data_IF_296692643945
#
_entry.id   IF_296692643945
#
_cell.length_a   1.000
_cell.length_b   1.000
_cell.length_c   1.000
_cell.angle_alpha   90.00
_cell.angle_beta   90.00
_cell.angle_gamma   90.00
#
_symmetry.space_group_name_H-M   'P 1'
#
loop_
_entity.id
_entity.type
_entity.pdbx_description
1 polymer ?
#
# COMPACT_ATOMS: atom_id res chain seq x y z
N UNK A 1 -30.75 -29.18 29.70
CA UNK A 1 -29.50 -29.73 29.29
C UNK A 1 -29.13 -28.71 27.90
N UNK A 2 -28.34 -27.50 28.42
CA UNK A 2 -28.52 -26.24 27.51
C UNK A 2 -26.71 -26.76 26.64
N UNK A 3 -26.65 -26.42 25.15
CA UNK A 3 -25.93 -26.50 24.19
C UNK A 3 -24.51 -25.17 24.42
N UNK A 4 -23.70 -25.39 24.60
CA UNK A 4 -22.94 -23.64 24.44
C UNK A 4 -22.81 -23.95 23.27
N UNK A 5 -22.91 -22.32 22.73
CA UNK A 5 -22.37 -21.38 21.46
C UNK A 5 -21.05 -21.51 21.09
N UNK A 6 -21.17 -22.04 20.14
CA UNK A 6 -19.48 -21.77 19.95
C UNK A 6 -19.19 -20.63 19.16
N UNK A 7 -18.12 -20.02 19.53
CA UNK A 7 -17.81 -18.52 18.66
C UNK A 7 -17.25 -18.43 17.45
N UNK A 8 -17.41 -17.82 16.69
CA UNK A 8 -16.54 -17.48 15.48
C UNK A 8 -15.42 -17.20 15.30
N UNK A 9 -15.01 -17.40 16.33
CA UNK A 9 -12.87 -17.29 16.16
C UNK A 9 -12.33 -18.28 15.58
N UNK A 10 -12.91 -19.05 14.61
CA UNK A 10 -11.87 -20.27 14.17
C UNK A 10 -12.25 -20.30 12.74
N UNK A 11 -12.53 -19.60 11.70
CA UNK A 11 -12.10 -19.61 10.20
C UNK A 11 -11.26 -18.50 9.85
N UNK A 12 -10.74 -17.54 10.30
CA UNK A 12 -9.57 -17.20 10.37
C UNK A 12 -8.02 -17.48 10.60
N UNK A 13 -8.22 -18.42 11.29
CA UNK A 13 -7.04 -19.52 11.75
C UNK A 13 -6.78 -20.36 10.58
N UNK A 14 -7.64 -20.87 10.50
CA UNK A 14 -7.91 -22.01 9.42
C UNK A 14 -7.42 -21.82 7.61
N UNK A 15 -7.49 -20.31 7.54
CA UNK A 15 -7.66 -19.85 6.55
C UNK A 15 -6.21 -19.09 6.29
N UNK A 16 -5.28 -18.62 7.17
CA UNK A 16 -3.95 -18.64 7.48
C UNK A 16 -3.09 -19.36 7.51
N UNK A 17 -3.22 -20.96 7.82
CA UNK A 17 -2.65 -21.77 7.84
C UNK A 17 -2.58 -22.50 6.38
N UNK A 18 -3.86 -22.49 5.41
CA UNK A 18 -3.67 -22.25 4.31
C UNK A 18 -2.87 -21.32 3.55
N UNK A 19 -2.90 -20.57 4.06
CA UNK A 19 -1.96 -19.17 2.83
C UNK A 19 -0.63 -19.71 3.39
N UNK A 20 -0.07 -19.92 4.31
CA UNK A 20 1.05 -19.74 4.89
C UNK A 20 2.24 -20.88 4.11
N UNK A 21 1.03 -22.35 4.78
CA UNK A 21 1.66 -23.27 3.75
C UNK A 21 1.69 -23.27 1.93
N UNK A 22 0.89 -22.33 1.33
CA UNK A 22 1.00 -22.10 0.07
C UNK A 22 2.26 -21.29 0.07
N UNK A 23 2.04 -20.51 0.29
CA UNK A 23 3.83 -19.00 0.70
C UNK A 23 4.86 -20.32 1.08
N UNK A 24 4.75 -21.02 2.28
CA UNK A 24 6.18 -22.29 2.45
C UNK A 24 6.60 -23.02 1.12
N UNK A 25 5.58 -23.70 0.35
CA UNK A 25 5.93 -24.56 -0.83
C UNK A 25 5.97 -23.50 -1.65
N UNK A 26 5.10 -22.73 -2.29
CA UNK A 26 5.96 -21.79 -3.24
C UNK A 26 7.73 -21.18 -3.04
N UNK A 27 7.78 -20.66 -1.89
CA UNK A 27 9.24 -20.20 -1.52
C UNK A 27 10.15 -21.22 -1.80
N UNK A 28 10.12 -22.62 -1.10
CA UNK A 28 10.55 -23.26 -1.16
C UNK A 28 11.07 -23.79 -2.70
N UNK A 29 9.87 -24.27 -3.38
CA UNK A 29 10.17 -24.35 -4.90
C UNK A 29 10.70 -23.43 -5.75
N UNK A 30 10.79 -22.10 -5.20
CA UNK A 30 11.61 -20.76 -5.80
C UNK A 30 12.95 -21.40 -5.58
N UNK A 31 13.20 -21.39 -4.36
CA UNK A 31 14.93 -21.25 -3.53
C UNK A 31 15.65 -22.57 -4.12
N UNK A 32 14.99 -23.85 -4.50
CA UNK A 32 15.76 -24.52 -5.01
C UNK A 32 15.19 -24.84 -6.61
N UNK A 33 15.52 -23.34 -7.20
CA UNK A 33 15.07 -23.78 -8.79
C UNK A 33 15.87 -22.49 -9.48
N UNK A 34 16.32 -22.62 -10.41
CA UNK A 34 17.60 -21.36 -11.09
C UNK A 34 16.69 -19.86 -11.56
N UNK A 35 15.34 -20.37 -11.19
CA UNK A 35 14.62 -18.68 -11.47
C UNK A 35 15.23 -17.55 -10.75
N UNK A 36 15.38 -16.59 -11.43
CA UNK A 36 15.22 -15.36 -10.35
C UNK A 36 14.24 -14.67 -10.19
N UNK A 37 13.25 -14.67 -10.92
CA UNK A 37 11.77 -13.71 -10.69
C UNK A 37 10.63 -15.01 -11.00
N UNK A 38 9.84 -14.80 -9.93
CA UNK A 38 8.49 -15.46 -10.17
C UNK A 38 7.52 -14.73 -9.03
N UNK A 39 6.18 -14.70 -10.26
CA UNK A 39 5.10 -14.49 -9.65
C UNK A 39 4.48 -15.27 -8.58
N UNK A 40 4.04 -15.11 -7.92
CA UNK A 40 3.22 -16.58 -6.78
C UNK A 40 1.52 -15.92 -6.83
N UNK A 41 1.40 -15.10 -6.97
CA UNK A 41 -0.35 -14.70 -6.77
C UNK A 41 -0.52 -13.59 -7.17
N UNK A 42 -1.62 -13.25 -7.80
CA UNK A 42 -2.38 -11.91 -8.56
C UNK A 42 -3.32 -11.87 -8.63
N UNK A 43 -3.92 -10.51 -8.04
CA UNK A 43 -5.04 -10.24 -7.18
C UNK A 43 -5.41 -9.35 -8.24
N UNK A 44 -7.06 -9.50 -8.48
CA UNK A 44 -7.71 -8.05 -9.52
C UNK A 44 -8.61 -7.48 -8.57
N UNK A 45 -9.06 -6.57 -8.68
CA UNK A 45 -10.79 -5.81 -7.82
C UNK A 45 -11.87 -7.16 -7.93
N UNK A 46 -12.60 -6.78 -6.84
CA UNK A 46 -13.73 -7.94 -6.99
C UNK A 46 -14.74 -7.64 -8.48
N UNK A 47 -14.93 -8.20 -9.36
CA UNK A 47 -16.01 -8.04 -10.18
C UNK A 47 -17.65 -7.81 -9.94
N UNK A 48 -17.43 -6.43 -10.72
CA UNK A 48 -18.74 -6.72 -10.25
C UNK A 48 -19.62 -7.18 -11.04
N UNK A 49 -20.34 -7.79 -10.62
CA UNK A 49 -21.26 -8.95 -10.58
C UNK A 49 -22.40 -7.88 -11.45
N UNK A 50 -22.87 -7.64 -12.86
CA UNK A 50 -24.10 -6.94 -13.49
C UNK A 50 -25.15 -7.38 -12.82
N UNK A 51 -26.36 -6.18 -12.58
CA UNK A 51 -27.56 -6.28 -11.61
C UNK A 51 -28.20 -6.67 -12.91
N UNK A 52 -28.39 -7.87 -13.73
CA UNK A 52 -29.20 -8.53 -14.26
C UNK A 52 -28.46 -10.06 -14.20
N UNK A 53 -29.45 -10.77 -13.61
CA UNK A 53 -29.23 -12.23 -13.27
C UNK A 53 -30.15 -12.41 -15.10
N UNK A 54 -29.32 -13.27 -15.43
CA UNK A 54 -29.99 -13.95 -16.82
C UNK A 54 -31.37 -14.47 -16.53
N UNK A 55 -32.43 -14.40 -16.44
CA UNK A 55 -33.78 -15.04 -16.49
C UNK A 55 -33.90 -16.38 -16.80
N UNK A 56 -33.62 -17.10 -15.55
CA UNK A 56 -33.41 -18.78 -15.16
C UNK A 56 -34.36 -19.69 -16.74
N UNK A 57 -33.51 -20.11 -17.46
CA UNK A 57 -34.72 -20.98 -18.50
C UNK A 57 -34.07 -22.60 -17.79
N UNK A 58 -35.01 -23.31 -17.44
CA UNK A 58 -35.02 -24.89 -16.49
C UNK A 58 -33.95 -25.51 -17.19
N UNK A 59 -33.09 -26.12 -16.16
CA UNK A 59 -32.35 -27.00 -16.00
C UNK A 59 -32.25 -27.63 -14.73
N UNK A 60 -32.83 -28.82 -14.27
CA UNK A 60 -33.25 -28.85 -13.19
C UNK A 60 -31.79 -30.23 -12.97
N UNK A 61 -31.33 -30.21 -11.49
CA UNK A 61 -30.63 -30.98 -10.46
C UNK A 61 -29.02 -31.05 -11.17
N UNK A 62 -28.04 -30.87 -10.32
CA UNK A 62 -27.00 -31.02 -9.44
C UNK A 62 -26.49 -30.45 -8.31
N UNK A 63 -26.77 -31.13 -7.32
CA UNK A 63 -25.89 -31.05 -5.95
C UNK A 63 -24.47 -30.86 -6.32
N UNK A 64 -23.74 -29.91 -6.10
CA UNK A 64 -22.01 -29.58 -4.97
C UNK A 64 -21.83 -28.45 -4.86
N UNK A 65 -21.67 -28.26 -3.04
CA UNK A 65 -21.47 -27.57 -2.48
C UNK A 65 -19.87 -27.41 -2.87
N UNK A 66 -19.30 -26.21 -3.10
CA UNK A 66 -18.65 -25.45 -2.23
C UNK A 66 -18.13 -24.53 -2.98
N UNK A 67 -18.55 -22.85 -2.94
CA UNK A 67 -18.42 -22.10 -3.58
C UNK A 67 -16.93 -21.52 -2.55
N UNK A 68 -15.85 -21.54 -3.28
CA UNK A 68 -14.49 -20.81 -2.99
C UNK A 68 -14.16 -19.39 -3.82
N UNK A 69 -14.37 -18.14 -4.13
CA UNK A 69 -14.14 -17.21 -5.02
C UNK A 69 -12.81 -16.94 -5.31
N UNK A 70 -11.94 -17.65 -4.20
CA UNK A 70 -10.68 -17.62 -4.35
C UNK A 70 -9.61 -17.77 -5.21
N UNK A 71 -10.08 -18.78 -6.28
CA UNK A 71 -9.31 -19.80 -7.26
C UNK A 71 -9.18 -19.03 -8.51
N UNK A 72 -8.03 -18.31 -8.90
CA UNK A 72 -7.53 -18.14 -10.23
C UNK A 72 -6.98 -19.18 -10.82
N UNK A 73 -7.08 -19.15 -12.05
CA UNK A 73 -6.88 -19.90 -12.97
C UNK A 73 -5.77 -20.83 -13.15
N UNK A 74 -5.84 -22.44 -12.93
CA UNK A 74 -4.63 -22.85 -12.69
C UNK A 74 -3.94 -23.20 -14.66
N UNK A 75 -2.68 -22.87 -14.45
CA UNK A 75 -2.05 -23.35 -15.27
C UNK A 75 -2.05 -24.57 -15.77
N UNK A 76 -2.81 -25.20 -17.02
CA UNK A 76 -2.86 -26.36 -17.57
C UNK A 76 -1.50 -26.78 -17.84
N UNK A 77 -1.38 -27.74 -17.10
CA UNK A 77 -0.30 -28.61 -17.30
C UNK A 77 -0.68 -29.71 -18.78
N UNK A 78 0.10 -29.29 -20.06
CA UNK A 78 -0.50 -29.98 -21.31
C UNK A 78 0.28 -30.96 -21.55
N UNK A 79 -0.17 -32.14 -20.79
CA UNK A 79 0.29 -33.45 -21.56
C UNK A 79 -0.23 -34.24 -22.68
N UNK A 80 0.46 -33.96 -23.77
CA UNK A 80 -0.24 -34.10 -25.34
C UNK A 80 1.06 -35.48 -25.49
N UNK A 81 0.11 -36.71 -25.88
CA UNK A 81 -0.04 -38.07 -26.40
C UNK A 81 -0.81 -38.20 -27.71
N UNK A 82 -0.05 -37.82 -28.35
CA UNK A 82 -0.78 -38.96 -29.95
C UNK A 82 -0.69 -38.12 -30.62
N UNK A 83 -0.28 -37.73 -32.00
CA UNK A 83 -0.36 -38.38 -33.97
C UNK A 83 -0.92 -37.67 -34.36
N UNK A 84 -0.45 -37.20 -35.42
CA UNK A 84 -0.92 -37.23 -36.79
C UNK A 84 -2.11 -36.65 -37.28
N UNK A 85 -1.96 -35.26 -37.81
CA UNK A 85 -2.77 -34.77 -39.50
C UNK A 85 -2.38 -33.63 -39.66
N UNK A 86 -1.88 -32.85 -41.11
CA UNK A 86 -2.22 -31.79 -40.78
C UNK A 86 -3.05 -31.08 -42.51
N UNK A 87 -4.13 -30.22 -41.71
CA UNK A 87 -5.05 -30.04 -42.60
C UNK A 87 -5.13 -27.93 -42.18
N UNK A 88 -4.73 -26.82 -43.15
CA UNK A 88 -4.67 -25.84 -43.32
C UNK A 88 -5.50 -24.95 -42.95
N UNK A 89 -5.96 -24.17 -41.91
CA UNK A 89 -7.01 -23.34 -41.48
C UNK A 89 -6.58 -21.91 -40.97
N UNK A 90 -7.15 -21.15 -42.06
CA UNK A 90 -6.53 -19.19 -42.25
C UNK A 90 -7.33 -18.64 -40.86
N UNK A 91 -7.13 -18.55 -39.87
CA UNK A 91 -7.45 -17.92 -38.62
C UNK A 91 -6.62 -17.20 -38.23
N UNK A 92 -6.72 -15.54 -39.13
CA UNK A 92 -5.79 -14.30 -38.36
C UNK A 92 -6.79 -14.49 -36.92
N UNK A 93 -6.03 -14.88 -35.87
CA UNK A 93 -5.99 -13.85 -34.89
C UNK A 93 -5.61 -12.39 -34.70
N UNK A 94 -6.44 -11.90 -34.43
CA UNK A 94 -6.29 -10.80 -34.59
C UNK A 94 -5.44 -10.64 -33.27
N UNK A 95 -4.42 -9.95 -33.60
CA UNK A 95 -2.94 -9.31 -32.51
C UNK A 95 -4.05 -8.39 -31.30
N UNK A 96 -3.96 -8.85 -30.06
CA UNK A 96 -4.30 -7.82 -28.96
C UNK A 96 -3.16 -7.09 -29.16
N UNK A 97 -3.57 -5.42 -29.84
CA UNK A 97 -2.71 -5.15 -30.00
C UNK A 97 -2.15 -4.27 -28.38
N UNK A 98 -1.34 -4.97 -27.92
CA UNK A 98 -1.60 -4.33 -26.53
C UNK A 98 -0.77 -2.98 -26.63
N UNK A 99 -1.92 -2.19 -25.76
CA UNK A 99 -1.58 -1.03 -25.10
C UNK A 99 -0.56 -1.04 -23.88
N UNK A 100 0.41 -0.03 -24.46
CA UNK A 100 1.71 0.52 -23.19
C UNK A 100 1.29 -0.18 -22.09
N UNK A 101 2.15 -1.09 -21.34
CA UNK A 101 1.59 -0.96 -19.67
C UNK A 101 2.50 -0.72 -18.89
N UNK A 102 2.06 0.24 -17.70
CA UNK A 102 3.21 0.77 -17.17
C UNK A 102 3.03 -0.38 -15.83
N UNK A 103 4.47 -0.46 -15.26
CA UNK A 103 4.22 -1.56 -13.91
C UNK A 103 4.90 -0.77 -12.59
N UNK A 104 4.25 -0.61 -11.39
CA UNK A 104 5.02 -0.05 -10.22
C UNK A 104 5.25 -0.72 -9.59
N UNK A 105 6.39 -0.95 -9.05
CA UNK A 105 7.02 -1.72 -8.70
C UNK A 105 7.67 -1.10 -7.10
N UNK A 106 6.61 -1.73 -5.61
CA UNK A 106 7.41 -1.71 -4.72
C UNK A 106 8.27 -2.90 -4.11
N UNK A 107 9.70 -2.34 -4.29
CA UNK A 107 10.50 -3.47 -3.65
C UNK A 107 10.84 -3.06 -2.32
N UNK A 108 9.74 -3.72 -0.95
CA UNK A 108 10.20 -3.88 0.10
C UNK A 108 10.43 -4.99 0.83
N UNK A 109 11.19 -4.76 1.74
CA UNK A 109 11.04 -6.56 3.38
C UNK A 109 9.58 -6.58 3.59
N UNK A 110 9.12 -6.22 3.60
CA UNK A 110 7.55 -6.05 4.12
C UNK A 110 7.26 -6.79 5.81
N UNK A 111 7.95 -6.00 6.76
CA UNK A 111 8.17 -6.37 8.36
C UNK A 111 7.80 -6.01 9.33
N UNK A 112 6.23 -5.63 9.51
CA UNK A 112 5.82 -5.78 8.24
C UNK A 112 5.22 -4.07 7.28
N UNK A 113 4.40 -4.61 6.28
CA UNK A 113 3.55 -3.72 5.44
C UNK A 113 3.04 -2.53 5.96
N UNK A 114 2.95 -1.08 6.12
CA UNK A 114 2.74 -0.53 6.75
C UNK A 114 2.09 0.83 5.99
N UNK A 115 0.94 1.67 6.36
CA UNK A 115 0.14 2.69 5.48
C UNK A 115 1.68 3.80 4.76
N UNK A 116 3.21 4.02 5.35
CA UNK A 116 3.88 4.60 4.00
C UNK A 116 4.26 3.67 2.92
N UNK A 117 4.00 2.57 3.15
CA UNK A 117 4.05 1.52 1.86
C UNK A 117 2.94 1.64 0.83
N UNK A 118 1.65 1.91 1.49
CA UNK A 118 0.30 1.98 1.19
C UNK A 118 0.23 3.39 -0.06
N UNK A 119 1.03 4.59 0.90
CA UNK A 119 0.50 5.69 0.32
C UNK A 119 1.67 5.91 -0.81
N UNK A 120 2.95 5.17 -0.94
CA UNK A 120 3.88 5.04 -2.20
C UNK A 120 3.38 4.74 -3.14
N UNK A 121 2.51 3.41 -2.82
CA UNK A 121 1.77 2.64 -4.05
C UNK A 121 0.82 3.72 -4.47
N UNK A 122 -0.36 3.68 -3.86
CA UNK A 122 -1.49 4.32 -4.12
C UNK A 122 -1.54 6.17 -4.47
N UNK A 123 0.20 6.56 -4.49
CA UNK A 123 -0.06 8.01 -4.96
C UNK A 123 0.75 7.76 -6.44
N UNK A 124 0.92 6.49 -6.52
CA UNK A 124 2.37 6.40 -8.39
C UNK A 124 0.81 6.24 -9.05
N UNK A 125 -0.15 5.00 -8.47
CA UNK A 125 -1.38 5.00 -9.37
C UNK A 125 -2.12 5.81 -9.11
N UNK A 126 -2.23 6.99 -8.36
CA UNK A 126 -2.87 8.38 -8.66
C UNK A 126 -2.36 9.09 -9.69
N UNK A 127 -1.10 9.32 -9.20
CA UNK A 127 -0.22 10.10 -10.35
C UNK A 127 -0.30 9.86 -11.85
N UNK A 128 -0.81 7.97 -12.05
CA UNK A 128 -1.00 7.34 -13.16
C UNK A 128 -2.11 7.66 -14.05
N UNK A 129 -2.89 8.12 -13.37
CA UNK A 129 -4.58 7.88 -13.34
C UNK A 129 -4.62 9.26 -13.70
N UNK A 130 -4.15 10.52 -13.16
CA UNK A 130 -4.18 11.72 -13.64
C UNK A 130 -3.20 12.68 -14.60
N UNK A 131 -2.24 11.42 -15.02
CA UNK A 131 -1.16 12.32 -15.89
C UNK A 131 -1.40 11.72 -17.53
N UNK A 132 -0.74 12.33 -18.12
CA UNK A 132 -0.58 12.01 -19.48
C UNK A 132 -0.69 10.14 -19.68
N UNK A 133 -0.40 9.49 -18.83
CA UNK A 133 -0.28 7.91 -18.68
C UNK A 133 -1.53 7.43 -18.60
N UNK A 134 -2.88 7.85 -18.55
CA UNK A 134 -4.23 7.86 -18.02
C UNK A 134 -4.66 6.41 -19.23
N UNK A 135 -4.35 6.20 -20.03
CA UNK A 135 -4.67 5.81 -21.16
C UNK A 135 -3.88 4.31 -21.16
N UNK A 136 -2.87 4.07 -20.61
CA UNK A 136 -1.88 2.95 -20.76
C UNK A 136 -2.25 2.40 -19.47
N UNK A 137 -2.30 0.64 -19.19
CA UNK A 137 -2.66 -0.05 -18.55
C UNK A 137 -1.60 0.21 -16.89
N UNK A 138 -2.41 0.46 -15.72
CA UNK A 138 -1.25 0.26 -14.79
C UNK A 138 -1.53 -1.36 -13.88
N UNK A 139 -0.08 -1.69 -13.82
CA UNK A 139 -0.12 -2.96 -12.56
C UNK A 139 0.71 -2.45 -11.32
N UNK A 140 0.46 -2.82 -9.98
CA UNK A 140 0.84 -3.19 -8.99
C UNK A 140 1.81 -4.11 -8.90
N UNK A 141 3.15 -4.54 -8.67
CA UNK A 141 4.42 -5.44 -8.38
C UNK A 141 5.14 -5.24 -6.61
N UNK A 142 4.28 -6.10 -6.03
CA UNK A 142 4.62 -6.13 -5.08
C UNK A 142 5.74 -6.86 -4.63
N UNK A 143 7.06 -6.81 -4.69
CA UNK A 143 8.45 -7.48 -4.74
C UNK A 143 9.26 -7.73 -3.27
N UNK A 144 9.02 -9.30 -3.61
CA UNK A 144 10.14 -9.29 -2.03
C UNK A 144 11.39 -10.12 -2.53
N UNK A 145 12.71 -9.69 -1.95
CA UNK A 145 13.82 -10.26 -2.39
C UNK A 145 13.81 -11.26 -1.32
N UNK A 146 15.03 -12.39 -1.58
CA UNK A 146 15.18 -13.57 -0.94
C UNK A 146 16.61 -13.29 -0.02
N UNK A 147 17.39 -12.09 -1.32
CA UNK A 147 18.56 -12.03 -0.70
C UNK A 147 18.77 -10.23 -1.26
N UNK A 148 19.11 -9.80 -0.04
CA UNK A 148 19.23 -8.27 0.18
C UNK A 148 20.90 -7.80 0.35
N UNK A 149 21.38 -6.93 -0.19
CA UNK A 149 22.56 -6.30 -0.08
C UNK A 149 22.93 -5.97 1.19
N UNK A 150 22.27 -5.64 2.00
CA UNK A 150 22.80 -4.66 3.20
C UNK A 150 21.96 -5.40 4.40
N UNK A 151 21.19 -6.81 4.62
CA UNK A 151 20.40 -6.53 5.61
C UNK A 151 19.75 -7.92 6.00
N UNK A 152 20.31 -8.36 7.24
CA UNK A 152 20.24 -9.81 7.27
C UNK A 152 18.57 -9.89 7.56
N UNK A 153 18.23 -10.63 7.10
CA UNK A 153 16.83 -11.48 7.67
C UNK A 153 16.51 -11.76 9.27
N UNK A 154 15.25 -10.88 9.49
CA UNK A 154 14.95 -10.84 11.56
C UNK A 154 13.50 -10.20 11.58
N UNK A 155 13.09 -10.71 12.15
CA UNK A 155 11.41 -10.17 12.80
C UNK A 155 10.49 -11.54 12.07
N UNK A 156 9.67 -11.41 11.19
CA UNK A 156 8.67 -12.45 10.71
C UNK A 156 9.77 -13.01 9.15
N UNK A 157 9.34 -14.52 9.12
CA UNK A 157 10.04 -15.29 8.16
C UNK A 157 9.65 -14.51 6.68
N UNK A 158 10.48 -15.18 5.91
CA UNK A 158 10.13 -14.56 4.23
C UNK A 158 8.72 -15.24 3.86
N UNK A 159 8.19 -16.50 4.22
CA UNK A 159 6.70 -16.82 3.97
C UNK A 159 6.00 -16.48 4.88
N UNK A 160 5.84 -15.61 6.22
CA UNK A 160 4.93 -14.97 7.09
C UNK A 160 4.69 -13.38 6.35
N UNK A 161 6.15 -13.13 5.53
CA UNK A 161 5.82 -11.86 5.02
C UNK A 161 5.43 -11.54 3.46
N UNK A 162 5.28 -12.95 2.87
CA UNK A 162 4.62 -12.70 2.00
C UNK A 162 2.66 -12.93 2.06
N UNK A 163 2.71 -13.92 3.56
CA UNK A 163 1.11 -13.87 3.73
C UNK A 163 0.99 -12.65 4.16
N UNK A 164 1.81 -11.41 4.58
CA UNK A 164 1.80 -9.94 5.16
C UNK A 164 1.36 -8.93 3.74
N UNK A 165 2.02 -9.76 2.42
CA UNK A 165 1.86 -8.75 1.42
C UNK A 165 0.64 -9.09 0.73
N UNK A 166 0.07 -10.48 0.91
CA UNK A 166 -1.55 -10.58 0.19
C UNK A 166 -2.30 -9.80 1.03
N UNK A 167 -2.53 -9.27 2.61
CA UNK A 167 -2.82 -8.91 3.04
C UNK A 167 -3.04 -7.09 3.08
N UNK A 168 -2.00 -7.05 2.63
CA UNK A 168 -1.36 -5.36 2.38
C UNK A 168 -2.12 -5.50 1.03
N UNK A 169 -2.29 -5.93 -0.01
CA UNK A 169 -2.72 -5.91 -1.29
C UNK A 169 -4.24 -5.97 -1.37
N UNK A 170 -4.76 -6.89 -0.71
CA UNK A 170 -6.15 -6.72 -0.09
C UNK A 170 -6.64 -5.04 0.42
N UNK A 171 -5.80 -4.77 1.26
CA UNK A 171 -5.43 -3.71 1.96
C UNK A 171 -5.61 -2.08 0.93
N UNK A 172 -4.90 -2.61 0.12
CA UNK A 172 -4.73 -1.56 -0.95
C UNK A 172 -6.00 -1.57 -1.87
N UNK A 173 -6.31 -2.65 -2.48
CA UNK A 173 -7.32 -2.58 -3.18
C UNK A 173 -8.38 -2.03 -3.01
N UNK A 174 -8.75 -2.64 -1.72
CA UNK A 174 -10.10 -1.86 -0.83
C UNK A 174 -10.02 -0.65 -0.61
N UNK A 175 -9.51 -0.01 0.22
CA UNK A 175 -8.53 1.71 0.01
C UNK A 175 -8.89 2.04 -1.31
N UNK A 176 -8.26 1.31 -2.33
CA UNK A 176 -8.37 2.31 -3.82
C UNK A 176 -10.09 2.57 -4.38
N UNK A 177 -11.15 0.98 -4.33
CA UNK A 177 -12.11 1.06 -4.64
C UNK A 177 -13.45 1.52 -3.53
N UNK A 178 -12.80 2.17 -2.26
CA UNK A 178 -13.71 2.83 -1.15
C UNK A 178 -12.88 3.87 -0.33
N UNK A 179 -12.34 4.82 -1.08
CA UNK A 179 -11.62 5.78 -0.53
C UNK A 179 -11.87 6.29 0.94
N UNK A 180 -13.71 6.64 1.25
CA UNK A 180 -14.32 6.92 2.05
C UNK A 180 -14.64 5.95 3.26
N UNK A 181 -14.23 4.91 2.99
CA UNK A 181 -14.05 4.03 4.48
C UNK A 181 -13.06 3.46 4.97
N UNK A 182 -11.86 3.87 4.77
CA UNK A 182 -10.50 3.67 5.19
C UNK A 182 -10.17 5.00 5.60
N UNK A 183 -10.03 5.85 5.71
CA UNK A 183 -9.17 7.08 6.24
C UNK A 183 -9.87 8.47 6.24
N UNK A 184 -9.70 8.72 7.23
CA UNK A 184 -10.09 10.16 7.82
C UNK A 184 -8.80 10.83 8.05
N UNK A 185 -8.11 10.91 6.83
CA UNK A 185 -6.98 12.03 6.77
C UNK A 185 -8.06 13.35 7.19
N UNK A 186 -7.76 14.11 8.81
CA UNK A 186 -7.92 15.34 9.10
C UNK A 186 -7.07 16.37 8.24
N UNK A 187 -7.98 17.00 7.42
CA UNK A 187 -7.58 17.76 6.28
C UNK A 187 -7.67 18.98 7.77
N UNK A 188 -6.21 19.28 8.04
CA UNK A 188 -6.71 20.53 8.85
C UNK A 188 -6.57 21.72 7.53
N UNK A 189 -7.68 22.37 6.94
CA UNK A 189 -7.91 23.26 5.95
C UNK A 189 -7.48 24.74 7.23
N UNK A 190 -6.69 25.20 6.80
CA UNK A 190 -6.00 26.51 7.46
C UNK A 190 -6.35 27.37 6.28
N UNK A 191 -7.76 28.19 6.84
CA UNK A 191 -8.50 29.26 5.65
C UNK A 191 -7.46 29.92 5.74
N UNK A 192 -7.18 30.25 4.40
CA UNK A 192 -6.83 31.56 4.07
C UNK A 192 -7.33 32.97 3.87
N UNK A 193 -7.79 33.43 4.80
CA UNK A 193 -7.55 34.83 4.59
C UNK A 193 -6.98 35.98 4.95
N UNK A 194 -6.15 36.66 4.40
CA UNK A 194 -5.65 38.12 4.28
C UNK A 194 -4.67 38.12 5.00
N UNK A 195 -3.72 38.62 4.34
CA UNK A 195 -2.23 39.60 4.77
C UNK A 195 -3.04 40.80 5.40
N UNK A 196 -1.50 41.73 6.69
CA UNK A 196 -1.00 42.07 6.12
C UNK A 196 0.20 42.34 7.40
N UNK A 197 1.16 42.55 6.73
CA UNK A 197 2.70 42.66 7.56
C UNK A 197 1.97 43.73 8.87
N UNK A 198 2.58 43.73 9.59
CA UNK A 198 2.72 44.67 10.83
C UNK A 198 4.02 44.59 11.56
N UNK A 199 5.42 45.30 10.87
CA UNK A 199 6.20 45.84 11.45
C UNK A 199 5.87 46.68 13.11
N UNK A 200 6.78 46.41 14.04
CA UNK A 200 6.88 47.24 14.95
C UNK A 200 7.19 49.10 15.07
N UNK A 201 6.51 49.78 15.15
CA UNK A 201 7.63 51.00 15.50
C UNK A 201 6.17 51.79 16.52
N UNK A 202 6.90 53.15 17.79
CA UNK A 202 6.40 53.41 18.84
C UNK A 202 5.91 54.77 18.02
N UNK A 203 4.87 54.79 19.10
CA UNK A 203 4.71 56.17 19.65
C UNK A 203 4.18 57.47 18.74
N UNK A 204 2.94 58.00 18.68
CA UNK A 204 2.53 59.31 19.55
C UNK A 204 1.51 59.87 19.28
N UNK A 205 1.09 60.31 20.41
CA UNK A 205 0.10 61.69 20.98
C UNK A 205 -0.86 61.48 19.75
N UNK A 206 -2.15 61.89 20.82
CA UNK A 206 -3.32 63.73 20.65
C UNK A 206 -4.38 63.47 19.13
N UNK A 207 -5.28 63.58 19.17
CA UNK A 207 -5.91 64.24 20.18
C UNK A 207 -7.57 64.73 19.55
N UNK A 208 -8.79 64.88 19.95
CA UNK A 208 -10.05 65.69 19.36
C UNK A 208 -10.88 65.36 18.54
N UNK A 209 -11.77 65.09 20.09
CA UNK A 209 -13.43 65.81 19.86
C UNK A 209 -14.16 65.15 18.98
N UNK A 210 -15.50 64.68 19.86
CA UNK A 210 -16.84 65.14 19.27
C UNK A 210 -17.38 64.67 17.87
N UNK A 211 -18.59 64.99 17.62
CA UNK A 211 -19.92 64.04 18.39
C UNK A 211 -20.93 64.19 17.50
N UNK A 212 -22.01 63.74 17.99
CA UNK A 212 -23.41 63.34 17.72
C UNK A 212 -23.94 62.73 16.70
N UNK A 213 -24.73 61.27 16.98
CA UNK A 213 -26.08 61.43 16.63
C UNK A 213 -26.82 61.61 15.51
N UNK A 214 -27.35 60.10 15.29
CA UNK A 214 -29.13 60.33 14.67
C UNK A 214 -29.66 58.63 14.09
N UNK A 215 -30.56 58.22 14.97
CA UNK A 215 -31.73 57.48 14.05
C UNK A 215 -31.97 57.66 13.09
N UNK A 216 -31.91 55.98 12.41
CA UNK A 216 -33.21 55.81 11.58
C UNK A 216 -33.87 54.28 11.95
N UNK A 217 -34.84 53.92 12.91
CA UNK A 217 -36.12 52.75 12.80
C UNK A 217 -36.36 52.04 11.47
N UNK A 218 -36.13 50.35 11.12
CA UNK A 218 -37.50 50.66 10.27
C UNK A 218 -37.72 48.49 10.66
N UNK A 219 -38.65 48.63 11.40
CA UNK A 219 -39.33 47.53 12.03
C UNK A 219 -39.74 45.86 10.79
N UNK A 220 -39.31 44.88 10.93
CA UNK A 220 -40.56 43.97 10.52
C UNK A 220 -40.27 42.43 11.50
N UNK A 221 -40.93 42.41 12.05
CA UNK A 221 -41.47 41.17 12.59
C UNK A 221 -42.01 40.19 11.81
N UNK A 222 -42.25 38.94 11.68
CA UNK A 222 -43.26 37.69 12.08
C UNK A 222 -42.70 36.61 12.22
N UNK A 223 -42.95 36.38 13.91
CA UNK A 223 -43.01 35.28 14.68
C UNK A 223 -43.93 34.14 14.11
N UNK A 224 -43.82 32.58 13.62
CA UNK A 224 -45.05 31.80 13.87
C UNK A 224 -44.37 30.73 14.41
N UNK A 225 -44.79 30.39 15.42
CA UNK A 225 -44.53 28.61 16.24
C UNK A 225 -45.21 27.74 15.54
N UNK A 226 -44.79 26.43 16.08
CA UNK A 226 -45.60 25.13 16.21
C UNK A 226 -45.02 23.76 15.36
N UNK A 227 -45.14 23.08 15.48
CA UNK A 227 -45.56 21.95 16.26
C UNK A 227 -44.45 20.69 15.88
N UNK A 228 -43.93 19.51 16.96
CA UNK A 228 -43.81 18.52 16.91
C UNK A 228 -44.28 17.65 16.63
N UNK A 229 -44.35 16.51 16.10
CA UNK A 229 -44.82 15.17 16.08
C UNK A 229 -43.68 14.18 15.53
N UNK A 230 -43.69 12.75 15.81
CA UNK A 230 -43.15 11.79 15.62
C UNK A 230 -43.65 11.13 14.41
N UNK A 231 -42.73 11.05 13.54
CA UNK A 231 -42.60 9.59 12.99
C UNK A 231 -41.25 8.82 12.26
N UNK A 232 -41.58 7.50 12.54
CA UNK A 232 -40.73 6.44 12.52
C UNK A 232 -40.34 6.36 11.38
N UNK A 233 -38.74 6.52 10.57
CA UNK A 233 -38.66 5.81 9.18
C UNK A 233 -37.49 5.15 9.32
N UNK A 234 -37.33 3.84 8.39
CA UNK A 234 -36.75 2.93 8.37
C UNK A 234 -35.26 3.07 7.65
N UNK A 235 -34.00 2.25 8.46
CA UNK A 235 -32.78 2.31 8.16
C UNK A 235 -33.08 1.59 6.48
N UNK A 236 -32.54 2.45 5.71
CA UNK A 236 -32.17 1.59 4.31
C UNK A 236 -31.27 0.95 4.45
N UNK A 237 -30.86 -0.28 4.32
CA UNK A 237 -30.25 -1.66 3.66
C UNK A 237 -29.31 -1.35 2.80
N UNK A 238 -28.07 -0.14 3.19
CA UNK A 238 -27.55 0.59 1.57
C UNK A 238 -26.01 -0.85 1.77
N UNK A 239 -26.64 -1.26 0.53
CA UNK A 239 -25.77 -2.44 -0.22
C UNK A 239 -24.88 -1.20 -0.79
N UNK A 240 -23.47 -1.05 -0.57
CA UNK A 240 -22.57 -0.13 -1.02
C UNK A 240 -22.63 -1.08 -2.53
N UNK A 241 -22.67 -0.40 -3.67
CA UNK A 241 -22.50 -0.07 -4.56
C UNK A 241 -21.18 0.61 -4.73
N UNK A 242 -20.16 0.26 -5.49
CA UNK A 242 -18.82 0.24 -6.07
C UNK A 242 -18.68 1.78 -6.86
N UNK A 243 -18.69 2.98 -6.34
CA UNK A 243 -18.02 3.76 -7.21
C UNK A 243 -17.44 3.42 -8.48
N UNK A 244 -18.87 3.45 -9.68
CA UNK A 244 -18.67 2.82 -11.07
C UNK A 244 -17.75 3.29 -12.25
N UNK A 245 -16.29 4.37 -11.85
CA UNK A 245 -15.84 5.35 -12.54
C UNK A 245 -14.45 4.89 -11.88
N UNK A 246 -14.00 4.14 -10.86
CA UNK A 246 -12.44 4.78 -10.25
C UNK A 246 -11.65 3.37 -11.42
N UNK A 247 -10.94 3.76 -11.91
CA UNK A 247 -10.17 2.86 -12.85
C UNK A 247 -9.19 2.17 -11.83
N UNK A 248 -9.43 0.58 -12.51
CA UNK A 248 -8.83 -0.67 -12.17
C UNK A 248 -7.40 -1.07 -11.97
N UNK A 249 -6.78 -2.11 -10.99
CA UNK A 249 -5.35 -2.20 -11.04
C UNK A 249 -5.44 -3.30 -10.79
N UNK A 250 -4.26 -3.97 -11.27
CA UNK A 250 -3.93 -6.08 -10.80
C UNK A 250 -2.66 -5.43 -9.87
N UNK A 251 -2.80 -6.43 -9.02
CA UNK A 251 -1.81 -6.54 -8.07
C UNK A 251 -1.08 -8.10 -7.79
N UNK A 252 0.58 -7.73 -8.23
CA UNK A 252 1.03 -9.29 -8.39
C UNK A 252 2.06 -9.32 -7.03
N UNK A 253 2.02 -10.59 -6.61
CA UNK A 253 3.09 -10.74 -5.06
C UNK A 253 4.05 -11.65 -5.84
N UNK A 254 5.16 -11.10 -5.78
CA UNK A 254 6.70 -11.81 -6.73
C UNK A 254 7.66 -11.96 -5.57
N UNK A 255 8.29 -12.91 -5.44
CA UNK A 255 9.54 -13.21 -5.37
C UNK A 255 10.95 -12.55 -6.43
N UNK A 256 11.80 -12.25 -5.81
CA UNK A 256 13.90 -12.17 -6.79
C UNK A 256 14.47 -12.76 -5.71
N UNK A 257 15.56 -13.47 -6.50
CA UNK A 257 17.04 -13.91 -5.74
C UNK A 257 17.87 -12.33 -6.14
N UNK A 258 17.61 -11.58 -6.69
CA UNK A 258 18.42 -10.58 -7.18
C UNK A 258 18.39 -9.29 -6.38
N UNK A 259 19.78 -9.10 -5.88
CA UNK A 259 19.71 -7.79 -4.72
C UNK A 259 19.48 -6.49 -5.52
N UNK A 260 19.91 -6.01 -6.66
CA UNK A 260 19.87 -4.46 -7.50
C UNK A 260 18.89 -4.58 -8.30
N UNK A 261 18.28 -3.07 -8.49
CA UNK A 261 17.28 -3.10 -8.92
C UNK A 261 17.69 -2.95 -10.40
N UNK A 262 18.36 -2.48 -11.31
CA UNK A 262 18.74 -2.68 -12.56
C UNK A 262 18.48 -4.73 -13.05
N UNK A 263 19.54 -5.35 -12.30
CA UNK A 263 18.91 -6.48 -12.22
C UNK A 263 17.61 -7.17 -11.65
N UNK A 264 16.93 -6.91 -11.08
CA UNK A 264 15.72 -7.41 -10.62
C UNK A 264 14.94 -6.92 -11.82
N UNK A 265 14.94 -5.64 -12.30
CA UNK A 265 14.15 -5.05 -13.66
C UNK A 265 14.67 -5.97 -14.82
N UNK A 266 15.47 -6.38 -15.46
CA UNK A 266 15.98 -7.49 -16.45
C UNK A 266 15.76 -8.48 -16.33
N UNK A 267 15.30 -9.16 -15.35
CA UNK A 267 14.85 -10.55 -15.16
C UNK A 267 13.29 -10.66 -15.31
N UNK A 268 12.48 -9.72 -14.88
CA UNK A 268 11.43 -9.29 -15.01
C UNK A 268 10.97 -9.30 -16.46
N UNK A 269 11.60 -8.29 -17.22
CA UNK A 269 11.78 -8.60 -18.39
C UNK A 269 12.28 -9.75 -19.23
N UNK A 270 13.15 -10.46 -18.83
CA UNK A 270 13.78 -12.10 -19.19
C UNK A 270 12.33 -12.66 -18.90
N UNK A 271 11.57 -12.60 -17.99
CA UNK A 271 9.99 -13.97 -17.44
C UNK A 271 9.20 -13.40 -18.56
N UNK A 272 9.54 -12.75 -19.35
CA UNK A 272 7.89 -12.27 -20.34
C UNK A 272 6.81 -12.45 -19.69
N UNK A 273 6.55 -12.38 -18.91
CA UNK A 273 5.32 -12.37 -18.21
C UNK A 273 4.22 -11.03 -18.33
N UNK A 274 5.38 -10.17 -18.08
CA UNK A 274 4.78 -8.85 -18.92
C UNK A 274 4.53 -8.38 -20.51
N UNK A 275 3.86 -7.65 -21.13
CA UNK A 275 4.06 -7.30 -22.73
C UNK A 275 5.55 -6.56 -22.84
N UNK A 276 6.13 -6.83 -24.29
CA UNK A 276 7.43 -5.86 -24.94
C UNK A 276 7.52 -4.47 -24.50
N UNK A 277 8.46 -4.04 -23.92
CA UNK A 277 8.39 -2.73 -24.12
C UNK A 277 7.55 -2.26 -22.61
N UNK A 278 6.96 -2.94 -21.82
CA UNK A 278 6.45 -2.53 -20.05
C UNK A 278 7.35 -1.54 -19.57
N UNK A 279 7.34 -0.40 -18.87
CA UNK A 279 7.94 0.59 -18.41
C UNK A 279 7.62 0.57 -16.96
N UNK A 280 8.96 0.09 -16.35
CA UNK A 280 8.84 -0.05 -14.83
C UNK A 280 9.26 0.93 -14.18
N UNK A 281 8.32 0.99 -13.03
CA UNK A 281 8.59 2.15 -12.40
C UNK A 281 8.83 1.72 -10.71
N UNK A 282 10.01 1.45 -10.56
CA UNK A 282 10.41 1.44 -8.98
C UNK A 282 10.23 2.64 -8.27
N UNK A 283 8.83 2.30 -7.31
CA UNK A 283 8.56 3.38 -6.19
C UNK A 283 9.59 3.16 -4.72
N UNK A 284 10.11 3.99 -4.69
CA UNK A 284 11.33 3.85 -3.45
C UNK A 284 11.50 4.78 -2.37
N UNK A 285 11.94 5.01 -1.53
CA UNK A 285 12.13 5.91 -0.48
C UNK A 285 13.71 6.81 -0.79
N UNK A 286 13.67 8.08 -0.32
CA UNK A 286 14.92 8.84 -0.56
C UNK A 286 16.48 7.93 -0.01
N UNK A 287 16.40 7.64 0.99
CA UNK A 287 17.31 6.55 1.52
C UNK A 287 17.80 5.49 0.37
N UNK A 288 16.78 5.01 0.01
CA UNK A 288 17.03 3.99 -0.89
C UNK A 288 17.55 4.48 -2.27
N UNK A 289 16.64 5.86 -2.87
CA UNK A 289 17.98 6.65 -4.22
C UNK A 289 19.30 6.64 -3.74
N UNK A 290 19.45 7.47 -2.08
CA UNK A 290 21.18 7.44 -1.76
C UNK A 290 21.90 6.35 -2.05
N UNK A 291 21.18 5.10 -1.77
CA UNK A 291 21.95 3.56 -2.16
C UNK A 291 22.09 3.19 -3.69
N UNK A 292 20.51 3.24 -4.28
CA UNK A 292 20.92 3.03 -5.83
C UNK A 292 22.14 4.12 -6.81
N UNK A 293 22.03 4.90 -5.60
CA UNK A 293 23.44 5.85 -6.71
C UNK A 293 24.52 5.64 -5.80
N UNK A 294 24.94 4.99 -5.51
CA UNK A 294 26.15 4.50 -4.41
C UNK A 294 27.34 4.08 -5.43
N UNK A 295 28.09 3.93 -5.98
CA UNK A 295 29.00 3.42 -7.09
C UNK A 295 29.66 2.10 -6.35
N UNK A 296 29.37 2.02 -4.13
CA UNK A 296 30.10 1.17 -4.47
C UNK A 296 28.77 -0.14 -4.06
N UNK A 297 28.12 -0.20 -4.66
CA UNK A 297 27.23 -1.16 -4.94
C UNK A 297 27.59 -2.10 -6.14
N UNK A 298 27.86 -1.25 -7.18
CA UNK A 298 28.19 -1.49 -8.63
C UNK A 298 30.03 -2.27 -8.95
N UNK A 299 30.41 -3.27 -8.29
CA UNK A 299 31.69 -3.66 -8.38
C UNK A 299 31.58 -4.63 -10.04
N UNK A 300 32.79 -4.62 -11.08
CA UNK A 300 34.10 -3.95 -10.36
C UNK A 300 34.35 -2.98 -10.47
N UNK A 301 33.67 -2.35 -11.84
CA UNK A 301 33.96 -0.51 -11.82
C UNK A 301 33.69 0.35 -11.01
N UNK A 302 32.90 -0.07 -9.67
CA UNK A 302 32.32 0.73 -8.56
C UNK A 302 31.83 2.36 -9.19
N UNK A 303 31.07 2.06 -10.54
CA UNK A 303 30.66 3.07 -11.37
C UNK A 303 29.00 3.38 -11.61
N UNK A 304 28.04 3.68 -11.78
CA UNK A 304 26.74 3.97 -11.99
C UNK A 304 26.25 2.99 -13.38
N UNK A 305 27.25 2.94 -14.40
CA UNK A 305 27.37 2.18 -15.75
C UNK A 305 26.50 1.34 -15.62
N UNK A 306 26.55 0.56 -14.94
CA UNK A 306 24.77 -0.88 -14.91
C UNK A 306 23.82 0.17 -14.75
N UNK A 307 23.79 1.58 -14.62
CA UNK A 307 21.81 1.69 -14.42
C UNK A 307 22.16 2.32 -15.76
N UNK A 308 22.91 2.50 -17.04
CA UNK A 308 22.00 3.35 -18.10
C UNK A 308 21.33 2.62 -18.54
N UNK A 309 21.40 0.99 -18.76
CA UNK A 309 20.40 0.62 -19.43
C UNK A 309 19.16 -0.05 -18.69
N UNK A 310 19.16 0.15 -17.52
CA UNK A 310 18.19 0.17 -16.45
C UNK A 310 17.47 1.69 -16.32
N UNK A 311 17.95 2.61 -16.80
CA UNK A 311 17.19 4.21 -17.14
C UNK A 311 16.89 4.64 -18.17
N UNK A 312 17.24 3.68 -19.44
CA UNK A 312 16.87 4.28 -20.59
C UNK A 312 15.13 3.63 -20.65
N UNK A 313 15.08 2.69 -19.97
CA UNK A 313 13.28 2.28 -20.45
C UNK A 313 12.49 2.49 -19.00
N UNK A 314 12.98 2.28 -17.87
CA UNK A 314 12.42 2.36 -16.80
C UNK A 314 12.87 3.62 -15.50
N UNK A 315 12.29 3.71 -14.76
CA UNK A 315 12.54 5.30 -13.84
C UNK A 315 12.36 4.86 -12.22
N UNK A 316 12.75 5.62 -11.34
CA UNK A 316 12.68 5.51 -9.99
C UNK A 316 11.96 7.20 -9.43
N UNK A 317 10.59 5.99 -9.28
CA UNK A 317 9.97 7.23 -8.40
C UNK A 317 10.10 7.54 -7.15
N UNK A 318 10.53 8.50 -6.47
CA UNK A 318 11.25 8.73 -5.19
C UNK A 318 10.63 9.40 -4.28
N UNK A 319 10.17 8.61 -2.99
CA UNK A 319 8.82 9.33 -2.23
C UNK A 319 10.08 10.37 -1.09
N UNK A 320 9.43 11.48 -0.87
CA UNK A 320 10.57 12.71 0.39
C UNK A 320 10.14 11.57 1.62
N UNK A 321 10.80 11.89 2.64
CA UNK A 321 10.94 11.54 3.67
C UNK A 321 11.32 12.57 4.94
N UNK A 322 10.80 12.60 5.78
CA UNK A 322 10.20 13.41 6.91
C UNK A 322 11.18 12.65 8.14
N UNK A 323 12.17 12.59 7.95
CA UNK A 323 12.70 12.12 9.03
C UNK A 323 13.52 12.68 9.90
N UNK A 324 13.86 12.84 11.73
CA UNK A 324 14.16 14.14 12.15
C UNK A 324 15.50 14.47 11.73
N UNK A 325 16.41 14.04 11.28
CA UNK A 325 17.72 14.37 10.76
C UNK A 325 18.49 15.06 9.40
N UNK A 326 17.35 14.63 8.21
CA UNK A 326 17.04 15.51 7.17
C UNK A 326 15.85 16.13 6.76
N UNK A 327 16.16 17.16 6.72
CA UNK A 327 14.93 17.64 6.17
C UNK A 327 14.56 17.59 4.34
N UNK A 328 13.18 18.26 4.32
CA UNK A 328 12.95 18.40 2.98
C UNK A 328 13.86 18.94 2.30
N UNK A 329 14.35 20.28 2.56
CA UNK A 329 15.23 21.08 1.78
C UNK A 329 17.14 20.13 1.30
N UNK A 330 17.15 19.78 2.28
CA UNK A 330 18.36 18.05 2.08
C UNK A 330 18.03 17.96 0.92
N UNK A 331 17.16 17.06 0.78
CA UNK A 331 16.55 16.18 0.03
C UNK A 331 16.74 17.01 -0.79
N UNK A 332 15.81 18.32 -1.39
CA UNK A 332 15.80 19.05 -2.74
C UNK A 332 17.44 19.62 -3.16
N UNK A 333 18.07 19.99 -2.49
CA UNK A 333 20.07 20.72 -2.50
C UNK A 333 20.61 19.03 -2.81
N UNK A 334 20.37 17.97 -2.58
CA UNK A 334 20.49 16.60 -2.81
C UNK A 334 19.91 16.55 -4.71
N UNK A 335 19.01 16.64 -4.81
CA UNK A 335 18.59 16.33 -5.94
C UNK A 335 18.92 17.62 -7.12
N UNK A 336 18.96 18.69 -6.80
CA UNK A 336 19.21 20.17 -7.50
C UNK A 336 20.71 19.56 -7.97
N UNK A 337 21.75 19.04 -6.92
CA UNK A 337 23.21 18.29 -7.01
C UNK A 337 23.09 17.18 -8.33
N UNK A 338 22.36 16.64 -8.46
CA UNK A 338 22.74 15.14 -9.20
C UNK A 338 22.79 15.39 -10.80
N UNK A 339 22.41 16.11 -11.37
CA UNK A 339 22.74 16.41 -12.99
C UNK A 339 24.48 16.63 -12.81
N UNK A 340 25.04 17.22 -12.15
CA UNK A 340 26.40 17.54 -12.32
C UNK A 340 27.31 16.74 -11.86
N UNK A 341 26.90 15.96 -10.78
CA UNK A 341 27.29 14.97 -10.37
C UNK A 341 27.31 13.54 -10.83
N UNK A 342 25.82 13.09 -11.20
CA UNK A 342 25.89 11.80 -11.88
C UNK A 342 27.47 11.37 -12.99
N UNK A 343 27.36 12.34 -13.81
CA UNK A 343 28.51 12.44 -14.67
C UNK A 343 30.11 11.91 -14.50
N UNK A 344 30.25 13.01 -13.44
CA UNK A 344 31.34 12.04 -12.05
C UNK A 344 31.41 10.57 -12.04
N UNK A 345 30.66 10.45 -11.41
CA UNK A 345 30.25 8.78 -11.10
C UNK A 345 29.98 7.88 -12.30
N UNK A 346 29.93 8.16 -14.09
CA UNK A 346 29.71 7.18 -14.29
C UNK A 346 28.11 7.27 -15.15
N UNK A 347 27.00 7.80 -14.47
CA UNK A 347 25.72 8.10 -14.70
C UNK A 347 25.55 9.05 -15.51
N UNK A 348 24.11 9.64 -16.16
CA UNK A 348 23.60 10.33 -17.23
C UNK A 348 23.28 12.00 -16.60
N UNK A 349 23.24 12.97 -16.89
CA UNK A 349 22.77 14.00 -16.23
C UNK A 349 21.05 14.10 -16.70
N UNK A 350 20.83 13.26 -17.77
CA UNK A 350 19.80 13.07 -18.58
C UNK A 350 18.61 12.43 -17.76
N UNK A 351 18.95 11.76 -17.01
CA UNK A 351 18.25 10.65 -15.78
C UNK A 351 17.23 11.74 -15.34
N UNK A 352 17.69 13.00 -15.16
CA UNK A 352 17.04 14.21 -13.97
C UNK A 352 16.09 14.95 -15.05
N UNK A 353 16.87 15.08 -16.10
CA UNK A 353 15.85 16.24 -16.86
C UNK A 353 14.64 15.90 -17.76
N UNK A 354 15.09 13.90 -18.16
CA UNK A 354 14.04 13.49 -18.91
C UNK A 354 13.40 12.76 -17.83
N UNK A 355 13.43 12.92 -15.82
CA UNK A 355 12.48 12.33 -15.45
C UNK A 355 12.59 11.20 -15.32
N UNK A 356 13.82 10.42 -16.07
CA UNK A 356 14.00 9.32 -15.22
C UNK A 356 14.39 8.80 -13.82
N UNK A 357 14.45 9.54 -12.53
CA UNK A 357 14.96 9.54 -11.40
C UNK A 357 13.81 10.78 -11.06
N UNK A 358 12.65 10.62 -10.32
CA UNK A 358 11.87 12.08 -10.25
C UNK A 358 11.22 11.53 -8.51
N UNK A 359 10.71 12.65 -7.97
CA UNK A 359 10.36 13.17 -6.35
C UNK A 359 8.41 13.00 -6.69
N UNK A 360 8.29 12.50 -5.34
CA UNK A 360 6.96 12.59 -4.94
C UNK A 360 6.59 12.68 -3.62
N UNK A 361 5.73 13.41 -3.26
CA UNK A 361 5.25 13.74 -2.25
C UNK A 361 5.20 12.48 -1.12
N UNK A 362 5.56 12.46 0.61
CA UNK A 362 5.42 11.75 1.28
C UNK A 362 4.03 12.15 2.05
N UNK A 363 4.39 10.86 3.12
CA UNK A 363 3.03 10.90 4.03
C UNK A 363 3.33 12.21 4.87
N UNK A 364 2.35 13.24 4.96
CA UNK A 364 2.41 14.73 5.85
C UNK A 364 2.37 13.48 7.11
N UNK A 365 3.09 14.39 8.46
CA UNK A 365 2.44 13.58 9.53
C UNK A 365 3.75 13.25 10.31
N UNK A 366 3.35 12.10 10.97
CA UNK A 366 4.38 11.63 12.41
C UNK A 366 4.83 9.80 11.31
N UNK A 367 6.19 10.02 11.29
CA UNK A 367 6.63 9.16 10.71
C UNK A 367 6.18 7.25 11.06
N UNK A 368 5.90 6.90 9.74
CA UNK A 368 5.32 5.54 10.12
C UNK A 368 6.72 5.03 9.20
N UNK A 369 7.05 3.76 10.06
CA UNK A 369 7.83 2.80 9.95
C UNK A 369 8.02 1.20 10.22
N UNK A 370 8.04 0.41 9.44
CA UNK A 370 8.00 -1.28 10.04
C UNK A 370 8.72 -1.70 11.25
N UNK A 371 9.92 -0.75 11.39
CA UNK A 371 10.37 -0.34 13.01
C UNK A 371 9.79 -0.19 13.75
N UNK A 372 8.76 1.09 13.95
CA UNK A 372 8.30 1.93 14.63
C UNK A 372 6.74 0.73 14.94
N UNK A 373 6.53 0.12 13.74
CA UNK A 373 5.07 -0.92 14.42
C UNK A 373 5.86 -2.20 15.31
N UNK A 374 7.32 -2.84 15.33
CA UNK A 374 7.72 -4.04 15.66
C UNK A 374 7.65 -3.49 16.67
N UNK A 375 8.40 -1.93 17.27
CA UNK A 375 9.01 -1.89 18.45
C UNK A 375 8.11 -1.71 19.58
N UNK A 376 6.90 -0.96 18.98
CA UNK A 376 5.06 -0.92 19.58
C UNK A 376 4.71 -2.03 20.14
N UNK A 377 4.63 -2.89 18.89
CA UNK A 377 4.21 -4.36 19.78
C UNK A 377 4.72 -5.01 20.63
N UNK A 378 5.83 -4.63 20.52
CA UNK A 378 7.02 -4.99 21.73
C UNK A 378 6.71 -4.45 22.88
N UNK A 379 6.89 -3.45 22.87
CA UNK A 379 6.92 -2.39 24.49
C UNK A 379 5.22 -3.03 24.83
N UNK A 380 4.03 -2.75 24.33
CA UNK A 380 2.77 -3.58 24.72
C UNK A 380 2.55 -5.00 24.69
N UNK A 381 2.99 -5.85 24.37
CA UNK A 381 3.11 -7.10 24.92
C UNK A 381 4.09 -6.92 25.88
N UNK A 382 5.28 -6.57 26.31
CA UNK A 382 6.18 -6.92 27.56
C UNK A 382 5.61 -6.17 28.45
N UNK A 383 4.56 -5.51 28.37
CA UNK A 383 3.57 -4.93 29.98
C UNK A 383 3.35 -5.98 30.39
N UNK A 384 4.23 -6.27 31.56
CA UNK A 384 3.74 -7.50 32.98
C UNK A 384 2.59 -6.48 33.31
N UNK A 385 1.61 -7.89 33.07
CA UNK A 385 0.66 -7.02 34.52
C UNK A 385 0.92 -6.86 35.66
N UNK A 386 0.91 -5.65 36.39
CA UNK A 386 1.95 -5.44 37.51
C UNK A 386 1.28 -6.09 38.77
N UNK A 387 2.09 -7.21 39.04
CA UNK A 387 1.83 -8.37 40.65
C UNK A 387 1.64 -7.00 41.77
N UNK A 388 0.50 -7.00 42.44
CA UNK A 388 -0.10 -6.04 42.89
C UNK A 388 0.49 -6.91 44.27
N UNK A 389 1.22 -5.35 44.55
CA UNK A 389 1.53 -5.05 45.87
C UNK A 389 0.35 -5.05 46.65
N UNK A 390 0.77 -5.94 47.75
CA UNK A 390 -0.75 -6.66 48.99
C UNK A 390 -1.14 -5.45 49.56
N UNK A 391 -2.02 -4.75 49.57
CA UNK A 391 -2.50 -3.71 50.37
C UNK A 391 -3.46 -2.41 49.73
N UNK A 392 -3.58 -2.69 47.84
CA UNK A 392 -4.38 -1.67 47.68
C UNK A 392 -6.05 -2.41 47.21
N UNK A 393 -6.73 -1.25 47.98
CA UNK A 393 -8.28 -1.57 47.79
C UNK A 393 -9.33 -1.64 46.12
N UNK A 394 -10.14 -2.22 45.61
CA UNK A 394 -10.62 -2.55 44.47
C UNK A 394 -10.88 -0.89 43.69
N UNK A 395 -10.30 -1.20 42.62
CA UNK A 395 -11.34 -0.33 41.48
C UNK A 395 -11.13 -1.44 40.55
N UNK A 396 -12.05 -2.27 39.76
CA UNK A 396 -12.41 -2.94 38.79
C UNK A 396 -12.48 -2.15 37.71
N UNK A 397 -11.68 -1.55 37.44
CA UNK A 397 -11.18 -1.38 36.02
C UNK A 397 -10.84 -2.71 35.27
N UNK A 398 -11.78 -3.12 33.89
CA UNK A 398 -11.55 -4.11 33.32
C UNK A 398 -10.37 -3.19 31.84
N UNK A 399 -8.95 -3.42 32.34
CA UNK A 399 -8.08 -2.80 31.65
C UNK A 399 -7.69 -3.50 30.24
N UNK A 400 -8.12 -3.02 29.52
CA UNK A 400 -8.20 -3.18 27.77
C UNK A 400 -6.73 -4.53 27.61
N UNK A 401 -6.88 -5.23 27.30
CA UNK A 401 -6.05 -6.71 27.23
C UNK A 401 -4.60 -6.34 26.37
N UNK A 402 -3.73 -6.84 26.33
CA UNK A 402 -2.75 -6.52 25.44
C UNK A 402 -2.99 -6.49 23.84
N UNK A 403 -3.72 -7.36 23.15
CA UNK A 403 -4.31 -7.26 21.95
C UNK A 403 -4.98 -6.42 21.67
N UNK A 404 -5.91 -5.91 22.34
CA UNK A 404 -6.96 -4.54 22.42
C UNK A 404 -5.64 -3.31 22.19
N UNK A 405 -5.47 -3.35 22.91
CA UNK A 405 -4.49 -2.34 23.08
C UNK A 405 -3.41 -2.01 21.56
N UNK A 406 -2.54 -2.91 21.19
CA UNK A 406 -1.92 -3.44 19.69
C UNK A 406 -2.60 -3.11 19.03
N UNK A 407 -3.92 -3.60 18.57
CA UNK A 407 -4.94 -3.37 17.82
C UNK A 407 -5.27 -1.97 17.71
N UNK A 408 -5.53 -1.21 18.71
CA UNK A 408 -5.93 0.08 18.55
C UNK A 408 -4.94 1.03 18.27
N UNK A 409 -3.74 0.57 18.71
CA UNK A 409 -2.50 1.79 18.53
C UNK A 409 -1.91 1.52 17.23
N UNK A 410 -2.35 0.24 16.81
CA UNK A 410 -1.92 -0.30 14.96
C UNK A 410 -2.53 0.50 13.99
N UNK A 411 -3.71 1.03 14.52
CA UNK A 411 -5.01 1.76 13.14
C UNK A 411 -3.98 2.54 12.44
N UNK A 412 -3.25 3.56 12.61
CA UNK A 412 -3.08 4.71 11.99
C UNK A 412 -0.99 4.14 12.07
N UNK A 413 -0.73 2.99 11.83
CA UNK A 413 0.46 2.68 11.54
C UNK A 413 0.38 1.82 10.07
N UNK A 414 -0.71 0.48 10.07
CA UNK A 414 -0.68 -0.34 9.16
C UNK A 414 -2.21 -0.69 8.72
N UNK A 415 -2.72 -1.32 7.61
CA UNK A 415 -3.46 -1.45 7.08
C UNK A 415 -4.59 -2.33 7.91
N UNK A 416 -6.07 -2.56 7.55
CA UNK A 416 -6.97 -3.29 8.35
C UNK A 416 -6.45 -4.58 8.21
N UNK A 417 -6.50 -5.37 7.66
CA UNK A 417 -6.07 -6.89 6.80
C UNK A 417 -4.25 -7.20 7.30
N UNK A 418 -3.61 -6.39 7.26
CA UNK A 418 -2.41 -6.41 8.31
C UNK A 418 -2.76 -6.11 9.56
N UNK A 419 -3.17 -5.36 9.86
CA UNK A 419 -3.31 -5.67 11.53
C UNK A 419 -4.45 -6.89 11.81
N UNK A 420 -4.99 -7.48 11.42
CA UNK A 420 -5.35 -8.51 11.84
C UNK A 420 -4.48 -9.83 11.76
N UNK A 421 -3.71 -10.04 10.51
CA UNK A 421 -2.73 -10.51 10.85
C UNK A 421 -1.68 -10.61 11.65
N UNK A 422 -1.06 -9.23 11.68
CA UNK A 422 -0.06 -9.02 12.58
C UNK A 422 -0.55 -9.99 14.19
N UNK A 423 -2.29 -9.80 14.83
CA UNK A 423 -2.94 -9.99 15.88
C UNK A 423 -3.02 -11.92 16.06
N UNK A 424 -3.57 -12.16 15.01
CA UNK A 424 -4.10 -13.61 14.66
C UNK A 424 -2.67 -14.26 15.14
N UNK A 425 -1.85 -13.92 14.19
CA UNK A 425 -0.65 -15.18 14.31
C UNK A 425 0.54 -14.18 15.57
N UNK A 426 0.13 -13.53 16.14
CA UNK A 426 1.05 -12.95 17.27
C UNK A 426 2.73 -12.77 16.98
N UNK A 427 2.75 -11.89 15.86
CA UNK A 427 3.81 -11.48 15.00
C UNK A 427 4.29 -10.44 15.61
N UNK A 428 5.75 -10.71 15.98
CA UNK A 428 6.62 -9.52 16.70
C UNK A 428 6.63 -8.83 18.41
N UNK A 429 5.46 -10.17 18.50
CA UNK A 429 5.40 -10.15 20.20
C UNK A 429 6.14 -10.68 21.03
N UNK A 430 6.64 -9.81 22.56
CA UNK A 430 7.89 -10.17 23.16
C UNK A 430 7.68 -11.87 23.90
N UNK A 431 8.10 -12.46 22.93
CA UNK A 431 8.58 -13.84 23.48
C UNK A 431 9.71 -13.63 24.72
N UNK A 432 9.38 -13.35 26.21
CA UNK A 432 10.01 -13.62 26.54
C UNK A 432 10.74 -14.68 26.76
N UNK A 433 12.59 -14.65 27.35
CA UNK A 433 13.21 -15.91 27.19
C UNK A 433 12.72 -16.75 28.64
N UNK A 434 12.63 -18.05 27.68
CA UNK A 434 12.18 -19.43 28.22
C UNK A 434 13.91 -19.46 28.90
N UNK A 435 13.63 -18.66 29.88
CA UNK A 435 14.97 -19.60 30.77
C UNK A 435 14.83 -20.82 31.46
#
# INVERSE_FOLDING_TARGET
>A
MSLPYSSDGDSTMASSLTRLAFYTSNLQSFLSSSSTFRILRSLSPPISIPSTSPTPKNLTSITFNTYDPYRGPLYSTSNNTNKDEPLNDSNQNHSESSSPQTLYILDSSFNPPTLAHAHICLSALHDHYTSDLRHTKARLLLLLSTQNADKKISGASLEERLVGMECFATDLLSTWLYPRSSYQTKRQVKSEIDGKSTNVSEERNESGDEESAKDIESDSTSDSDSEAQSTTSSFPSSQTQIPFNSPQFDIDIALTSLPYFHSKSAAIEASSIYPKGTTHIHCTGYDTLIRVLNPKYYPPTHDLSPLIPFLSNHKLRVTYRSENSLTLSDQDTYLSSLPTQLPTLGGKSEWISEKRIYMSSGLEGEEISSTRVRATIKSLSSAIPQQKAVGSKKSKGKGKTPEKKVKEKLKGFVGVNVNKWILGEKLFWWEGKKE
#
